data_IF_131893982580
#
_entry.id   IF_131893982580
#
_cell.length_a   1.000
_cell.length_b   1.000
_cell.length_c   1.000
_cell.angle_alpha   90.00
_cell.angle_beta   90.00
_cell.angle_gamma   90.00
#
_symmetry.space_group_name_H-M   'P 1'
#
loop_
_entity.id
_entity.type
_entity.pdbx_description
1 polymer ?
#
# COMPACT_ATOMS: atom_id res chain seq x y z
N UNK A 1 -53.47 35.15 15.97
CA UNK A 1 -52.10 34.47 16.52
C UNK A 1 -51.34 34.09 15.53
N UNK A 2 -49.73 34.48 15.58
CA UNK A 2 -48.98 34.36 14.25
C UNK A 2 -48.44 33.02 15.21
N UNK A 3 -48.25 31.75 14.48
CA UNK A 3 -47.60 30.80 14.43
C UNK A 3 -45.88 31.14 14.38
N UNK A 4 -45.30 31.15 15.47
CA UNK A 4 -43.35 30.90 15.22
C UNK A 4 -43.25 29.48 15.61
N UNK A 5 -42.61 28.43 14.65
CA UNK A 5 -42.23 27.66 14.70
C UNK A 5 -40.91 27.70 14.57
N UNK A 6 -40.02 27.90 15.63
CA UNK A 6 -38.50 27.79 15.81
C UNK A 6 -38.04 26.44 15.59
N UNK A 7 -37.35 26.31 14.14
CA UNK A 7 -36.58 25.02 14.03
C UNK A 7 -35.06 25.09 14.38
N UNK A 8 -35.16 24.79 15.28
CA UNK A 8 -33.77 24.49 16.40
C UNK A 8 -33.25 23.45 15.34
N UNK A 9 -32.36 24.08 14.20
CA UNK A 9 -30.93 23.12 13.68
C UNK A 9 -30.57 22.56 14.25
N UNK A 10 -30.57 21.60 15.01
CA UNK A 10 -29.50 20.62 15.12
C UNK A 10 -28.54 20.37 14.22
N UNK A 11 -27.39 20.93 14.27
CA UNK A 11 -26.29 20.57 13.90
C UNK A 11 -25.47 19.34 14.81
N UNK A 12 -25.95 18.31 14.53
CA UNK A 12 -25.22 17.16 14.95
C UNK A 12 -23.97 17.28 14.36
N UNK A 13 -22.73 17.26 15.66
CA UNK A 13 -21.46 17.27 14.94
C UNK A 13 -21.63 15.47 14.77
N UNK A 14 -21.40 14.95 12.89
CA UNK A 14 -21.25 14.48 12.64
C UNK A 14 -19.76 14.14 12.99
N UNK A 15 -20.07 13.18 13.84
CA UNK A 15 -18.29 11.93 14.52
C UNK A 15 -18.71 11.21 12.91
N UNK A 16 -17.23 11.80 12.34
CA UNK A 16 -17.09 10.51 11.07
C UNK A 16 -17.48 9.63 11.16
N UNK A 17 -18.28 8.92 10.35
CA UNK A 17 -18.30 7.03 10.46
C UNK A 17 -17.10 6.48 9.75
N UNK A 18 -16.24 5.95 10.30
CA UNK A 18 -15.31 4.91 9.55
C UNK A 18 -15.83 3.98 8.38
N UNK A 19 -15.45 3.87 7.71
CA UNK A 19 -15.83 2.81 6.01
C UNK A 19 -15.89 1.45 6.29
N UNK A 20 -15.86 1.12 6.12
CA UNK A 20 -15.15 -0.50 5.86
C UNK A 20 -14.14 -0.68 6.05
N UNK A 21 -13.75 -2.09 6.85
CA UNK A 21 -12.12 -2.19 6.35
C UNK A 21 -12.09 -3.79 5.74
N UNK A 22 -11.37 -3.64 4.76
CA UNK A 22 -11.33 -4.66 3.79
C UNK A 22 -9.74 -5.31 3.90
N UNK A 23 -9.58 -6.58 3.65
CA UNK A 23 -8.19 -7.05 3.82
C UNK A 23 -8.01 -7.45 1.99
N UNK A 24 -6.82 -7.22 1.51
CA UNK A 24 -6.22 -7.72 0.17
C UNK A 24 -4.78 -7.83 0.47
N UNK A 25 -4.41 -8.78 -0.46
CA UNK A 25 -2.99 -9.43 -0.69
C UNK A 25 -2.70 -10.74 -0.05
N UNK A 26 -4.16 -11.58 0.11
CA UNK A 26 -4.31 -12.92 0.85
C UNK A 26 -2.59 -13.67 -0.56
N UNK A 27 -1.70 -14.11 0.47
CA UNK A 27 -1.11 -15.10 -0.27
C UNK A 27 -1.87 -16.39 -1.43
N UNK A 28 -2.88 -16.77 -0.71
CA UNK A 28 -3.67 -17.88 -0.85
C UNK A 28 -4.85 -17.59 -2.09
N UNK A 29 -5.23 -16.42 -2.22
CA UNK A 29 -5.93 -16.16 -3.06
C UNK A 29 -4.89 -15.62 -4.54
N UNK A 30 -3.82 -15.47 -4.08
CA UNK A 30 -2.71 -15.22 -5.14
C UNK A 30 -2.12 -16.49 -6.23
N UNK A 31 -2.53 -17.74 -5.83
CA UNK A 31 -2.07 -18.83 -5.50
C UNK A 31 -3.14 -19.38 -6.86
N UNK A 32 -4.50 -18.56 -7.00
CA UNK A 32 -5.17 -18.89 -7.85
C UNK A 32 -5.38 -17.78 -9.44
N UNK A 33 -3.91 -17.31 -9.47
CA UNK A 33 -4.42 -15.82 -10.37
C UNK A 33 -3.02 -15.82 -11.04
N UNK A 34 -2.65 -15.33 -11.86
CA UNK A 34 -1.69 -15.11 -13.27
C UNK A 34 -0.34 -15.25 -12.44
N UNK A 35 0.30 -15.08 -12.65
CA UNK A 35 2.20 -15.03 -12.60
C UNK A 35 2.54 -13.99 -13.40
N UNK A 36 3.44 -12.90 -12.64
CA UNK A 36 3.68 -11.68 -13.23
C UNK A 36 4.71 -12.02 -14.05
N UNK A 37 4.85 -12.14 -15.35
CA UNK A 37 5.77 -12.44 -16.22
C UNK A 37 6.68 -11.14 -15.94
N UNK A 38 8.05 -11.66 -16.14
CA UNK A 38 9.78 -10.80 -15.76
C UNK A 38 10.56 -10.98 -17.02
N UNK A 39 11.32 -10.34 -17.77
CA UNK A 39 12.15 -10.54 -18.13
C UNK A 39 13.48 -9.41 -18.04
N UNK A 40 14.18 -9.78 -18.24
CA UNK A 40 15.83 -9.03 -17.72
C UNK A 40 15.76 -7.82 -18.89
N UNK A 41 16.29 -6.38 -18.32
CA UNK A 41 15.86 -5.34 -18.96
C UNK A 41 17.00 -4.56 -18.62
N UNK A 42 17.63 -3.52 -19.76
CA UNK A 42 18.56 -2.55 -19.63
C UNK A 42 18.62 -1.53 -18.91
N UNK A 43 19.72 -1.38 -17.87
CA UNK A 43 19.73 -0.10 -17.21
C UNK A 43 19.18 1.10 -17.67
N UNK A 44 19.57 1.33 -19.06
CA UNK A 44 19.05 2.57 -19.12
C UNK A 44 17.71 2.67 -19.70
N UNK A 45 16.52 1.87 -19.52
CA UNK A 45 15.52 1.87 -19.53
C UNK A 45 15.01 2.17 -18.00
N UNK A 46 15.30 2.13 -17.04
CA UNK A 46 15.01 2.19 -16.02
C UNK A 46 15.54 3.76 -15.50
N UNK A 47 16.59 3.89 -15.94
CA UNK A 47 17.11 5.36 -15.50
C UNK A 47 16.26 6.63 -16.42
N UNK A 48 15.97 6.14 -17.58
CA UNK A 48 14.68 6.62 -18.47
C UNK A 48 13.68 6.92 -17.76
N UNK A 49 13.45 5.76 -17.53
CA UNK A 49 11.75 5.92 -16.74
C UNK A 49 11.27 6.71 -15.82
N UNK A 50 10.43 7.46 -15.35
CA UNK A 50 9.94 8.39 -14.69
C UNK A 50 9.51 8.19 -13.54
N UNK A 51 10.33 8.44 -11.95
CA UNK A 51 9.80 8.26 -10.89
C UNK A 51 8.73 7.47 -10.95
N UNK A 52 8.10 6.93 -9.57
CA UNK A 52 6.98 6.92 -9.31
C UNK A 52 6.48 8.38 -8.71
N UNK A 53 4.93 8.78 -9.26
CA UNK A 53 4.01 9.64 -9.00
C UNK A 53 4.19 10.18 -7.12
N UNK A 54 4.85 11.50 -7.09
CA UNK A 54 5.29 12.07 -5.30
C UNK A 54 4.02 11.73 -4.86
N UNK A 55 3.94 11.29 -3.89
CA UNK A 55 2.86 11.37 -2.94
C UNK A 55 2.92 12.79 -2.22
N UNK A 56 1.68 13.25 -1.94
CA UNK A 56 1.65 15.10 -0.78
C UNK A 56 1.86 14.13 0.30
N UNK A 57 2.78 15.00 1.04
CA UNK A 57 3.01 14.76 2.50
C UNK A 57 1.94 16.37 3.35
N UNK A 58 0.86 16.64 2.72
CA UNK A 58 0.32 17.27 3.46
C UNK A 58 -1.46 16.43 3.88
N UNK A 59 -2.38 17.00 4.05
CA UNK A 59 -4.09 16.18 4.23
C UNK A 59 -3.54 15.36 5.61
N UNK A 60 -2.91 15.53 6.73
CA UNK A 60 -2.95 15.13 8.17
C UNK A 60 -2.59 16.24 8.42
N UNK A 61 -2.59 15.89 10.34
CA UNK A 61 -2.48 16.79 11.21
C UNK A 61 -2.17 15.81 12.37
N UNK A 62 -1.16 16.48 13.70
CA UNK A 62 -0.97 15.53 14.38
C UNK A 62 -0.83 16.78 16.13
N UNK A 63 -1.99 16.14 16.71
CA UNK A 63 -2.41 17.09 17.93
C UNK A 63 -2.25 16.27 19.24
N UNK A 64 -1.49 16.07 19.87
CA UNK A 64 -1.56 15.54 21.27
C UNK A 64 -1.56 13.79 21.29
N UNK A 65 -0.79 13.61 20.27
CA UNK A 65 -0.42 12.96 20.20
C UNK A 65 -1.92 11.63 19.06
N UNK A 66 -2.12 12.50 18.61
CA UNK A 66 -2.86 11.86 17.78
C UNK A 66 -2.93 12.14 16.41
N UNK A 67 -2.71 11.11 15.13
CA UNK A 67 -2.83 11.44 14.14
C UNK A 67 -4.73 11.72 13.28
N UNK A 68 -4.32 12.47 13.04
CA UNK A 68 -6.01 13.32 12.45
C UNK A 68 -5.53 13.07 10.84
N UNK A 69 -6.67 12.38 10.12
CA UNK A 69 -7.12 12.44 8.44
C UNK A 69 -7.95 12.87 8.50
N UNK A 70 -8.38 13.61 7.60
CA UNK A 70 -9.60 14.13 6.78
C UNK A 70 -10.04 13.29 5.83
N UNK A 71 -11.51 13.28 5.61
CA UNK A 71 -11.86 12.32 4.47
C UNK A 71 -12.97 12.92 4.28
N UNK A 72 -14.08 12.38 3.23
CA UNK A 72 -15.73 12.96 2.50
C UNK A 72 -16.27 12.14 3.77
N UNK A 73 -16.25 11.50 5.04
CA UNK A 73 -16.93 11.40 6.07
C UNK A 73 -16.49 11.76 6.90
N UNK A 74 -15.32 12.46 7.06
CA UNK A 74 -15.29 13.55 8.37
C UNK A 74 -13.86 13.15 8.63
N UNK A 75 -13.80 13.33 9.96
CA UNK A 75 -11.73 12.74 10.43
C UNK A 75 -12.10 11.59 11.28
N UNK A 76 -10.91 11.37 10.83
CA UNK A 76 -10.46 10.25 11.46
C UNK A 76 -9.55 10.56 12.57
N UNK A 77 -9.37 9.89 13.73
CA UNK A 77 -8.43 10.09 14.52
C UNK A 77 -7.76 8.75 14.92
N UNK A 78 -6.85 8.70 14.91
CA UNK A 78 -5.69 7.39 15.09
C UNK A 78 -4.65 7.52 16.39
N UNK A 79 -4.29 6.69 16.90
CA UNK A 79 -3.34 6.48 17.77
C UNK A 79 -1.93 7.09 17.02
N UNK A 80 -1.03 8.29 17.60
CA UNK A 80 0.24 8.05 16.44
C UNK A 80 1.03 6.96 16.66
N UNK A 81 1.59 6.81 15.77
CA UNK A 81 3.07 5.52 15.93
C UNK A 81 4.28 6.39 16.87
N UNK A 82 4.40 5.28 17.67
CA UNK A 82 5.39 5.85 18.96
C UNK A 82 6.41 4.54 19.13
N UNK A 83 7.72 4.71 18.93
CA UNK A 83 8.87 3.48 18.91
C UNK A 83 9.14 3.21 20.13
N UNK A 84 8.80 4.27 21.54
CA UNK A 84 9.43 4.11 22.73
C UNK A 84 9.09 3.12 23.27
N UNK A 85 10.87 2.56 23.85
CA UNK A 85 10.66 1.62 24.23
C UNK A 85 10.10 1.35 25.42
N UNK A 86 9.26 2.42 26.18
CA UNK A 86 8.40 2.30 27.00
C UNK A 86 7.03 1.84 26.99
N UNK A 87 6.60 1.60 25.62
CA UNK A 87 5.24 0.80 25.33
C UNK A 87 5.16 -0.86 26.13
N UNK A 88 3.80 -0.66 25.93
CA UNK A 88 4.07 -2.44 26.65
C UNK A 88 3.63 -2.63 24.65
N UNK A 89 3.69 -4.42 25.21
CA UNK A 89 3.67 -5.60 23.94
C UNK A 89 2.07 -5.28 23.74
N UNK A 90 2.03 -4.62 22.39
CA UNK A 90 0.17 -4.34 21.90
C UNK A 90 0.55 -3.48 20.52
N UNK A 91 -0.67 -2.55 20.25
CA UNK A 91 -0.86 -1.62 19.21
C UNK A 91 0.36 -0.23 19.69
N UNK A 92 1.53 -0.35 18.72
CA UNK A 92 2.03 0.90 18.85
C UNK A 92 1.56 2.58 18.46
N UNK A 93 0.85 2.30 17.37
CA UNK A 93 0.24 3.25 16.33
C UNK A 93 0.30 3.34 15.09
N UNK A 94 -0.55 4.44 14.16
CA UNK A 94 -0.61 4.46 12.92
C UNK A 94 0.56 5.69 12.52
N UNK A 95 1.25 5.07 11.87
CA UNK A 95 2.55 6.02 11.06
C UNK A 95 1.47 6.58 9.74
N UNK A 96 1.58 8.06 9.31
CA UNK A 96 1.22 8.61 7.99
C UNK A 96 2.35 8.61 7.02
N UNK A 97 2.10 7.79 6.25
CA UNK A 97 2.87 7.49 4.85
C UNK A 97 3.14 8.83 3.44
N UNK A 98 1.74 9.35 3.66
CA UNK A 98 1.67 10.30 2.22
C UNK A 98 -0.01 10.17 1.77
N UNK A 99 -0.12 10.80 0.65
CA UNK A 99 -1.63 11.22 -0.36
C UNK A 99 -1.41 10.61 -1.46
N UNK A 100 -1.85 9.92 -1.61
CA UNK A 100 -1.74 9.25 -3.66
C UNK A 100 -3.41 10.41 -4.11
N UNK A 101 -2.85 11.87 -4.61
CA UNK A 101 -3.71 12.24 -5.31
C UNK A 101 -4.57 11.27 -6.85
N UNK A 102 -3.57 10.69 -7.43
CA UNK A 102 -4.37 10.04 -8.72
C UNK A 102 -5.45 9.19 -7.99
N UNK A 103 -5.02 8.13 -7.17
CA UNK A 103 -5.86 7.46 -6.27
C UNK A 103 -7.42 8.04 -5.25
N UNK A 104 -6.68 9.25 -4.72
CA UNK A 104 -7.79 9.97 -3.73
C UNK A 104 -7.58 8.77 -2.52
N UNK A 105 -6.35 8.49 -2.10
CA UNK A 105 -6.18 7.52 -1.16
C UNK A 105 -4.52 7.84 -0.31
N UNK A 106 -4.92 7.64 0.81
CA UNK A 106 -3.80 8.03 2.44
C UNK A 106 -3.72 6.52 2.18
N UNK A 107 -1.73 6.76 2.28
CA UNK A 107 -1.42 5.42 2.99
C UNK A 107 -0.78 5.51 4.28
N UNK A 108 -0.68 4.44 4.97
CA UNK A 108 -1.04 4.71 6.58
C UNK A 108 0.08 3.30 6.29
N UNK A 109 0.28 3.14 7.62
CA UNK A 109 1.01 2.20 8.41
C UNK A 109 0.93 1.36 9.74
N UNK A 110 -0.07 0.78 9.96
CA UNK A 110 -0.60 0.00 11.28
C UNK A 110 0.96 -0.57 12.03
N UNK A 111 1.68 -0.47 13.03
CA UNK A 111 2.57 -1.25 14.07
C UNK A 111 1.56 -1.47 14.95
N UNK A 112 1.97 -3.05 15.43
CA UNK A 112 1.29 -3.60 16.40
C UNK A 112 2.91 -4.93 17.15
N UNK A 113 2.66 -5.11 18.30
CA UNK A 113 3.73 -6.05 19.05
C UNK A 113 2.89 -7.19 19.23
N UNK A 114 3.63 -7.95 19.07
CA UNK A 114 2.86 -9.26 19.76
C UNK A 114 4.04 -10.27 20.18
N UNK A 115 3.88 -10.41 21.48
CA UNK A 115 5.57 -11.32 22.16
C UNK A 115 6.36 -10.85 21.86
N UNK A 116 6.36 -9.91 21.68
CA UNK A 116 7.98 -8.83 21.92
C UNK A 116 8.54 -9.37 20.25
N UNK A 117 7.41 -9.62 19.35
CA UNK A 117 7.86 -9.27 17.68
C UNK A 117 7.08 -8.12 17.36
N UNK A 118 7.52 -7.00 16.53
CA UNK A 118 7.07 -5.91 15.94
C UNK A 118 6.37 -6.84 14.64
N UNK A 119 5.12 -6.25 14.43
CA UNK A 119 4.68 -6.44 13.40
C UNK A 119 3.93 -5.08 12.28
N UNK A 120 4.07 -4.65 11.61
CA UNK A 120 3.35 -4.07 10.33
C UNK A 120 2.52 -4.29 9.21
N UNK A 121 1.64 -3.60 9.11
CA UNK A 121 0.22 -3.98 7.86
C UNK A 121 1.01 -2.16 7.44
N UNK A 122 0.80 -2.31 5.80
CA UNK A 122 0.39 -1.36 4.75
C UNK A 122 -1.34 -0.62 4.46
N UNK A 123 -1.66 0.12 4.78
CA UNK A 123 -3.21 0.35 4.48
C UNK A 123 -3.46 1.61 3.76
N UNK A 124 -4.16 1.47 2.66
CA UNK A 124 -4.78 2.83 1.98
C UNK A 124 -5.68 3.23 2.45
N UNK A 125 -6.19 4.43 2.93
CA UNK A 125 -7.70 4.67 3.79
C UNK A 125 -8.21 5.70 2.04
N UNK A 126 -9.48 5.34 1.81
CA UNK A 126 -10.04 6.18 0.59
C UNK A 126 -10.70 6.91 1.61
N UNK A 127 -10.01 8.45 0.79
CA UNK A 127 -10.13 9.93 1.21
C UNK A 127 -11.77 10.23 0.99
N UNK A 128 -12.75 9.80 0.36
CA UNK A 128 -14.02 10.06 -0.19
C UNK A 128 -14.83 8.69 0.44
N UNK A 129 -14.26 7.77 0.67
CA UNK A 129 -15.46 6.64 1.87
C UNK A 129 -15.10 6.41 3.04
N UNK A 130 -14.24 6.80 2.89
CA UNK A 130 -13.03 6.34 4.52
C UNK A 130 -13.13 5.05 4.69
N UNK A 131 -12.94 3.82 3.61
CA UNK A 131 -12.91 2.77 3.46
C UNK A 131 -11.59 2.39 3.76
N UNK A 132 -10.89 1.66 4.53
CA UNK A 132 -9.47 0.82 4.54
C UNK A 132 -9.67 -0.13 3.89
N UNK A 133 -7.99 -0.15 3.04
CA UNK A 133 -7.58 -1.68 2.69
C UNK A 133 -6.17 -1.78 2.91
N UNK A 134 -6.14 -2.85 4.24
CA UNK A 134 -5.46 -3.56 4.61
C UNK A 134 -4.79 -5.04 3.40
N UNK A 135 -3.29 -4.17 2.88
CA UNK A 135 -2.13 -5.11 2.26
C UNK A 135 -1.85 -6.01 3.15
N UNK A 136 -2.64 -7.28 3.60
CA UNK A 136 -1.98 -8.24 3.87
C UNK A 136 -0.19 -8.88 3.70
N UNK A 137 0.73 -8.40 4.65
CA UNK A 137 1.64 -9.04 4.12
C UNK A 137 1.84 -10.15 4.09
N UNK A 138 2.61 -10.91 3.27
CA UNK A 138 3.18 -12.32 3.14
C UNK A 138 4.43 -13.16 4.40
N UNK A 139 4.70 -12.07 4.99
CA UNK A 139 5.60 -12.03 6.09
C UNK A 139 5.20 -10.97 7.19
N UNK A 140 6.30 -10.96 8.39
CA UNK A 140 5.99 -10.02 9.53
C UNK A 140 5.83 -8.65 9.56
N UNK A 141 6.45 -8.26 8.75
CA UNK A 141 6.69 -6.46 8.81
C UNK A 141 5.48 -5.71 7.19
N UNK A 142 5.05 -5.01 7.30
CA UNK A 142 4.66 -4.17 5.95
C UNK A 142 5.21 -3.98 4.96
N UNK A 143 4.38 -4.32 3.72
CA UNK A 143 4.88 -4.20 2.38
C UNK A 143 5.30 -3.04 1.89
N UNK A 144 6.04 -2.85 1.00
CA UNK A 144 6.73 -1.62 0.31
C UNK A 144 5.13 -0.75 0.24
N UNK A 145 5.36 0.43 -0.03
CA UNK A 145 4.87 1.31 -0.10
C UNK A 145 4.17 1.08 -1.51
N UNK A 146 3.02 0.98 -2.03
CA UNK A 146 2.54 0.69 -3.18
C UNK A 146 2.78 1.39 -4.16
N UNK A 147 3.03 1.33 -5.28
CA UNK A 147 3.82 2.09 -6.78
C UNK A 147 2.34 1.97 -8.04
N UNK A 148 1.52 2.89 -7.88
CA UNK A 148 0.64 2.61 -8.97
C UNK A 148 0.66 3.07 -10.52
N UNK A 149 0.00 2.38 -11.06
CA UNK A 149 0.11 2.71 -12.29
C UNK A 149 0.11 4.37 -12.84
N UNK A 150 0.19 5.00 -14.39
CA UNK A 150 0.16 6.14 -14.51
C UNK A 150 -1.35 6.91 -14.49
N UNK A 151 -2.02 5.75 -14.94
CA UNK A 151 -3.66 6.14 -15.02
C UNK A 151 -3.99 5.45 -13.71
N UNK A 152 -3.57 4.83 -12.55
CA UNK A 152 -4.10 4.66 -11.50
C UNK A 152 -4.91 3.50 -11.23
N UNK A 153 -5.08 2.89 -12.40
CA UNK A 153 -5.88 1.53 -12.42
C UNK A 153 -4.93 0.33 -11.89
N UNK A 154 -3.93 0.05 -11.36
CA UNK A 154 -2.55 -1.22 -10.92
C UNK A 154 -1.89 -0.50 -10.12
N UNK A 155 -1.84 -1.24 -9.07
CA UNK A 155 -0.82 -1.23 -7.85
C UNK A 155 0.11 -2.47 -7.87
N UNK A 156 1.43 -2.08 -8.08
CA UNK A 156 2.90 -3.17 -7.63
C UNK A 156 2.88 -2.92 -6.57
N UNK A 157 3.37 -3.61 -5.19
CA UNK A 157 4.01 -3.78 -4.28
C UNK A 157 5.13 -5.36 -4.46
N UNK A 158 5.98 -4.73 -3.32
CA UNK A 158 6.75 -5.78 -2.89
C UNK A 158 7.07 -6.31 -1.31
N UNK A 159 7.53 -7.26 -0.87
CA UNK A 159 7.88 -7.29 0.35
C UNK A 159 9.44 -8.42 -0.11
N UNK A 160 10.44 -7.97 0.84
CA UNK A 160 11.38 -8.69 0.55
C UNK A 160 11.73 -9.61 1.67
N UNK A 161 11.58 -10.90 2.08
CA UNK A 161 11.97 -11.45 3.19
C UNK A 161 12.71 -11.41 3.77
N UNK A 162 12.90 -10.91 4.74
CA UNK A 162 13.62 -10.70 6.35
C UNK A 162 14.40 -11.98 6.72
N UNK A 163 13.77 -12.85 6.94
CA UNK A 163 14.77 -14.20 6.77
C UNK A 163 15.11 -14.80 5.96
N UNK A 164 14.95 -14.97 4.41
CA UNK A 164 15.63 -15.25 3.43
C UNK A 164 15.84 -14.28 2.61
N UNK A 165 17.63 -14.27 2.54
CA UNK A 165 18.32 -13.30 1.83
C UNK A 165 18.28 -13.76 0.44
N UNK A 166 17.87 -12.32 -0.32
CA UNK A 166 17.97 -12.10 -1.71
C UNK A 166 16.40 -13.10 -2.29
N UNK A 167 15.22 -13.07 -1.40
CA UNK A 167 13.62 -13.16 -1.75
C UNK A 167 12.82 -12.04 -1.48
N UNK A 168 12.42 -12.54 -2.59
CA UNK A 168 10.91 -11.54 -2.29
C UNK A 168 9.61 -12.06 -3.07
N UNK A 169 8.64 -11.01 -2.53
CA UNK A 169 7.13 -11.34 -2.96
C UNK A 169 7.05 -10.34 -3.89
N UNK A 170 6.17 -9.99 -5.08
CA UNK A 170 5.81 -8.52 -5.83
C UNK A 170 4.09 -9.02 -5.82
N UNK A 171 3.47 -8.19 -5.49
CA UNK A 171 1.91 -8.34 -5.63
C UNK A 171 1.91 -7.32 -6.46
N UNK A 172 0.35 -7.79 -7.23
CA UNK A 172 -0.24 -6.63 -8.26
C UNK A 172 -1.43 -6.67 -7.75
N UNK A 173 -2.12 -5.11 -8.07
CA UNK A 173 -3.67 -5.17 -7.34
C UNK A 173 -4.16 -4.07 -8.47
N UNK A 174 -5.34 -4.76 -8.91
CA UNK A 174 -6.42 -4.10 -9.65
C UNK A 174 -7.31 -3.05 -8.95
N UNK A 175 -7.31 -1.96 -9.42
CA UNK A 175 -8.01 -0.99 -8.46
C UNK A 175 -9.58 -0.45 -9.78
N UNK A 176 -10.27 -0.92 -9.04
CA UNK A 176 -11.66 -1.22 -10.09
C UNK A 176 -12.84 0.51 -9.97
N UNK A 177 -12.77 0.93 -10.94
CA UNK A 177 -13.62 2.46 -10.75
C UNK A 177 -15.42 1.57 -11.25
N UNK A 178 -16.38 2.43 -9.99
CA UNK A 178 -17.68 2.24 -10.57
C UNK A 178 -18.16 0.46 -9.99
N UNK A 179 -19.06 0.73 -9.49
CA UNK A 179 -19.83 -0.17 -8.74
C UNK A 179 -20.32 -1.59 -9.36
N UNK A 180 -19.86 -2.87 -9.07
CA UNK A 180 -20.66 -3.83 -9.07
C UNK A 180 -20.42 -5.45 -8.21
N UNK A 181 -21.16 -5.24 -7.31
CA UNK A 181 -21.83 -6.29 -6.69
C UNK A 181 -20.90 -6.72 -5.55
N UNK A 182 -18.89 -6.73 -6.00
CA UNK A 182 -18.32 -7.27 -4.60
C UNK A 182 -17.85 -6.01 -3.56
N UNK A 183 -18.13 -6.34 -2.56
CA UNK A 183 -17.39 -4.98 -1.61
C UNK A 183 -16.25 -4.23 -1.57
N UNK A 184 -15.30 -4.86 -2.40
CA UNK A 184 -14.26 -4.01 -2.60
C UNK A 184 -13.68 -3.33 -4.19
N UNK A 185 -13.17 -2.68 -3.81
CA UNK A 185 -12.67 -1.46 -5.36
C UNK A 185 -11.48 -1.96 -5.54
N UNK A 186 -10.58 -2.76 -4.87
CA UNK A 186 -9.18 -2.91 -4.77
C UNK A 186 -9.64 -4.80 -4.94
N UNK A 187 -8.88 -5.21 -5.60
CA UNK A 187 -8.81 -6.65 -5.52
C UNK A 187 -7.11 -7.04 -6.08
N UNK A 188 -6.36 -8.44 -5.54
CA UNK A 188 -5.84 -8.90 -6.32
C UNK A 188 -5.46 -9.41 -7.65
N UNK A 189 -4.27 -8.90 -8.62
CA UNK A 189 -4.95 -9.40 -10.13
C UNK A 189 -3.38 -10.86 -10.25
N UNK A 190 -2.21 -10.68 -9.57
CA UNK A 190 -0.72 -11.30 -10.10
C UNK A 190 -0.33 -11.11 -9.31
N UNK A 191 0.67 -12.29 -9.02
CA UNK A 191 2.17 -11.96 -8.41
C UNK A 191 3.10 -12.84 -8.76
N UNK A 192 4.40 -12.12 -8.29
CA UNK A 192 5.80 -13.39 -8.59
C UNK A 192 6.57 -12.91 -7.26
N UNK A 193 6.85 -14.35 -7.03
CA UNK A 193 7.87 -14.88 -5.79
C UNK A 193 8.99 -15.64 -6.35
N UNK A 194 10.16 -14.82 -6.05
CA UNK A 194 11.60 -15.52 -6.23
C UNK A 194 12.27 -15.81 -5.02
N UNK A 195 13.40 -16.59 -5.10
CA UNK A 195 14.68 -16.73 -3.95
C UNK A 195 15.77 -16.48 -4.20
N UNK A 196 15.90 -16.00 -5.79
CA UNK A 196 17.85 -15.01 -6.23
C UNK A 196 17.74 -13.85 -6.23
N UNK A 197 16.93 -13.25 -6.06
CA UNK A 197 17.39 -11.64 -5.57
C UNK A 197 16.18 -11.04 -5.08
N UNK A 198 16.40 -9.72 -4.37
CA UNK A 198 15.31 -8.71 -3.67
C UNK A 198 15.33 -7.11 -4.93
N UNK A 199 14.23 -6.86 -4.18
CA UNK A 199 13.81 -5.42 -4.56
C UNK A 199 14.15 -4.49 -4.29
N UNK A 200 14.83 -3.79 -4.68
CA UNK A 200 15.60 -1.97 -4.20
C UNK A 200 13.58 -1.44 -4.51
N UNK A 201 13.76 -0.92 -5.64
CA UNK A 201 12.62 -0.29 -6.05
C UNK A 201 12.03 -0.32 -7.91
N UNK A 202 10.74 0.19 -7.85
CA UNK A 202 9.49 -0.19 -8.90
C UNK A 202 9.72 1.13 -9.39
N UNK A 203 9.30 0.88 -10.59
CA UNK A 203 8.96 2.26 -11.52
C UNK A 203 7.79 1.82 -12.70
N UNK A 204 7.07 2.42 -12.89
CA UNK A 204 5.52 2.26 -13.97
C UNK A 204 6.64 2.38 -15.14
N UNK A 205 6.85 1.67 -16.64
CA UNK A 205 7.13 2.94 -17.89
C UNK A 205 6.04 2.95 -18.44
N UNK A 206 4.74 2.43 -18.17
CA UNK A 206 3.25 2.80 -18.66
C UNK A 206 1.96 1.90 -18.13
N UNK A 207 1.13 2.01 -18.38
CA UNK A 207 -0.09 1.39 -17.85
C UNK A 207 -0.31 0.11 -17.56
N UNK A 208 0.62 -0.44 -18.19
CA UNK A 208 0.65 -1.81 -18.35
C UNK A 208 2.01 -2.67 -18.19
N UNK A 209 2.92 -1.70 -17.70
CA UNK A 209 4.48 -2.49 -17.46
C UNK A 209 5.19 -1.56 -16.54
N UNK A 210 6.01 -2.37 -15.81
CA UNK A 210 7.14 -1.79 -14.95
C UNK A 210 8.23 -2.56 -14.63
N UNK A 211 9.16 -1.40 -14.96
CA UNK A 211 10.53 -1.88 -14.44
C UNK A 211 10.99 -2.26 -12.65
N UNK A 212 11.49 -2.91 -12.75
CA UNK A 212 12.17 -3.25 -11.30
C UNK A 212 13.64 -3.08 -11.26
N UNK A 213 14.06 -2.35 -10.26
CA UNK A 213 15.64 -2.28 -10.02
C UNK A 213 15.14 -3.21 -9.18
N UNK A 214 16.41 -4.55 -9.03
CA UNK A 214 16.70 -5.37 -8.15
C UNK A 214 17.94 -6.01 -7.38
N UNK A 215 18.47 -6.16 -6.54
CA UNK A 215 20.19 -6.67 -5.93
C UNK A 215 19.93 -8.05 -5.58
N UNK A 216 20.81 -8.85 -5.68
CA UNK A 216 21.88 -9.61 -4.44
C UNK A 216 22.37 -8.95 -4.41
N UNK A 217 22.52 -9.72 -2.67
CA UNK A 217 23.85 -9.43 -1.71
C UNK A 217 24.79 -10.35 -1.96
N UNK A 218 25.78 -10.45 -2.02
CA UNK A 218 26.82 -11.15 -1.81
C UNK A 218 28.01 -10.39 -1.17
N UNK A 219 28.74 -11.50 -0.29
CA UNK A 219 29.41 -11.89 1.12
C UNK A 219 28.77 -11.95 1.93
N UNK A 220 29.19 -11.14 3.52
CA UNK A 220 28.86 -11.19 4.90
C UNK A 220 29.30 -10.14 5.64
N UNK A 221 28.29 -9.64 6.20
CA UNK A 221 28.80 -9.04 7.43
C UNK A 221 29.13 -7.77 6.82
N UNK A 222 29.78 -7.29 7.12
CA UNK A 222 30.54 -5.81 7.33
C UNK A 222 30.72 -5.84 5.30
N UNK A 223 31.41 -6.38 4.49
CA UNK A 223 31.53 -6.69 3.20
C UNK A 223 30.63 -7.23 2.22
N UNK A 224 29.14 -6.55 2.64
CA UNK A 224 28.06 -7.14 1.82
C UNK A 224 27.81 -6.22 0.52
N UNK A 225 28.09 -6.38 -0.41
CA UNK A 225 27.89 -5.82 -1.61
C UNK A 225 26.75 -6.03 -2.65
N UNK A 226 25.77 -4.88 -2.98
CA UNK A 226 24.64 -5.57 -3.70
C UNK A 226 25.30 -4.83 -5.26
N UNK A 227 25.00 -6.19 -5.60
CA UNK A 227 24.68 -6.53 -7.44
C UNK A 227 23.73 -6.14 -7.81
N UNK A 228 23.34 -4.88 -9.22
CA UNK A 228 22.36 -4.64 -9.49
C UNK A 228 21.90 -5.42 -10.53
N UNK A 229 20.33 -5.91 -10.62
CA UNK A 229 19.65 -6.35 -12.26
C UNK A 229 18.57 -5.43 -12.43
N UNK A 230 18.28 -5.25 -14.11
CA UNK A 230 17.28 -4.77 -13.90
C UNK A 230 15.72 -5.63 -14.39
N UNK A 231 14.58 -5.69 -14.19
CA UNK A 231 13.81 -6.59 -14.86
C UNK A 231 12.34 -5.81 -15.37
N UNK A 232 12.12 -6.26 -16.39
CA UNK A 232 10.58 -5.42 -17.42
C UNK A 232 9.48 -6.10 -16.63
N UNK A 233 8.28 -5.93 -15.82
CA UNK A 233 7.56 -6.65 -15.81
C UNK A 233 6.49 -6.36 -17.11
N UNK A 234 5.61 -7.22 -17.78
CA UNK A 234 4.20 -6.89 -18.65
C UNK A 234 3.05 -7.72 -18.09
N UNK A 235 1.92 -6.39 -18.10
CA UNK A 235 1.21 -7.25 -17.32
C UNK A 235 -0.08 -7.81 -18.62
N UNK A 236 0.10 -8.07 -19.93
CA UNK A 236 -0.90 -8.76 -21.15
C UNK A 236 -1.57 -10.03 -20.47
N UNK A 237 -0.56 -10.76 -19.94
CA UNK A 237 -0.85 -12.05 -19.87
C UNK A 237 -1.78 -11.84 -18.68
N UNK A 238 -2.23 -11.00 -17.94
CA UNK A 238 -3.11 -11.06 -16.64
C UNK A 238 -4.18 -10.72 -16.99
N UNK A 239 -4.10 -9.32 -17.96
CA UNK A 239 -5.32 -8.45 -18.34
C UNK A 239 -6.09 -9.47 -18.78
N UNK A 240 -6.06 -9.95 -19.58
CA UNK A 240 -6.37 -10.67 -20.87
C UNK A 240 -7.27 -11.90 -20.48
N UNK A 241 -7.21 -12.47 -18.75
CA UNK A 241 -7.58 -13.38 -18.24
C UNK A 241 -9.07 -13.24 -17.45
N UNK A 242 -8.74 -11.51 -16.98
CA UNK A 242 -10.19 -10.95 -16.23
C UNK A 242 -10.76 -10.76 -17.07
N UNK A 243 -10.79 -10.55 -18.66
CA UNK A 243 -12.07 -10.04 -19.41
C UNK A 243 -12.94 -11.95 -19.66
#
# INVERSE_FOLDING_TARGET
MRLIFLFFFSIGLAYGQSGQELAVGYADRYDSLPEIHIEIAEKQLYERTAPAPKMIFSHFAIKNNTLIVHTGKGIIKLKKYDDSPRQDDDFRGWQYMGYFPRLQMHALVNHSVSEHLGFSDMVLLDSATSDQYGIVSIGDAAVSLPIHSPDGRFLAYYYNHVYERNSCFIGLLEIRDGMISSHARISEMASFQTKNWAVEDIKWVDNTSFIMKTYVLKGRGVLEERQYTYYLARLDSAIKKTE
#
